data_IF_232753989142
#
_entry.id   IF_232753989142
#
_cell.length_a   1.000
_cell.length_b   1.000
_cell.length_c   1.000
_cell.angle_alpha   90.00
_cell.angle_beta   90.00
_cell.angle_gamma   90.00
#
_symmetry.space_group_name_H-M   'P 1'
#
loop_
_entity.id
_entity.type
_entity.pdbx_description
1 polymer ?
#
# COMPACT_ATOMS: atom_id res chain seq x y z
N UNK A 1 -6.36 56.87 42.08
CA UNK A 1 -6.66 56.80 40.42
C UNK A 1 -6.02 55.29 40.27
N UNK A 2 -6.21 54.70 40.04
CA UNK A 2 -5.31 53.28 40.28
C UNK A 2 -5.08 52.95 38.30
N UNK A 3 -3.72 53.49 37.88
CA UNK A 3 -3.82 52.95 36.49
C UNK A 3 -3.34 50.83 36.39
N UNK A 4 -4.89 50.52 35.73
CA UNK A 4 -4.41 49.10 35.28
C UNK A 4 -3.41 49.09 34.04
N UNK A 5 -2.24 48.43 34.36
CA UNK A 5 -1.53 47.93 33.07
C UNK A 5 -1.86 46.93 32.45
N UNK A 6 -2.22 46.92 31.35
CA UNK A 6 -2.86 45.84 30.69
C UNK A 6 -1.56 45.05 29.60
N UNK A 7 -1.48 43.65 30.42
CA UNK A 7 -0.05 43.16 29.84
C UNK A 7 -0.61 42.51 28.60
N UNK A 8 0.12 42.28 27.20
CA UNK A 8 -0.31 42.12 26.51
C UNK A 8 0.50 40.87 26.21
N UNK A 9 -0.20 39.41 26.15
CA UNK A 9 0.49 38.38 26.24
C UNK A 9 0.87 37.39 24.54
N UNK A 10 1.34 37.83 23.90
CA UNK A 10 2.28 37.56 22.62
C UNK A 10 2.20 36.34 22.50
N UNK A 11 1.06 35.31 22.16
CA UNK A 11 0.87 34.75 21.60
C UNK A 11 1.20 33.73 20.58
N UNK A 12 2.86 33.26 20.52
CA UNK A 12 4.06 32.81 19.15
C UNK A 12 2.99 31.17 19.51
N UNK A 13 2.46 31.63 18.01
CA UNK A 13 2.00 29.63 17.10
C UNK A 13 3.19 29.50 16.67
N UNK A 14 3.69 28.67 17.15
CA UNK A 14 5.37 27.73 16.79
C UNK A 14 4.37 26.85 15.18
N UNK A 15 4.60 27.32 14.53
CA UNK A 15 4.35 26.32 13.33
C UNK A 15 5.20 24.89 13.35
N UNK A 16 4.74 24.17 13.65
CA UNK A 16 5.05 22.75 13.09
C UNK A 16 5.10 22.67 11.63
N UNK A 17 6.34 22.84 11.54
CA UNK A 17 7.47 21.92 10.40
C UNK A 17 6.80 20.46 10.08
N UNK A 18 6.21 20.22 9.47
CA UNK A 18 6.28 18.88 9.05
C UNK A 18 7.36 18.01 8.38
N UNK A 19 7.74 17.22 9.14
CA UNK A 19 9.16 16.39 8.70
C UNK A 19 9.31 16.22 7.44
N UNK A 20 10.51 16.65 6.81
CA UNK A 20 10.94 16.59 5.67
C UNK A 20 11.00 15.02 5.33
N UNK A 21 9.88 14.98 4.28
CA UNK A 21 10.01 13.09 3.92
C UNK A 21 11.59 12.80 3.58
N UNK A 22 12.21 11.68 4.09
CA UNK A 22 13.46 11.29 4.10
C UNK A 22 13.60 11.37 2.51
N UNK A 23 15.24 11.59 2.22
CA UNK A 23 15.32 11.24 0.25
C UNK A 23 15.45 9.72 0.21
N UNK A 24 14.91 9.16 -0.83
CA UNK A 24 14.98 8.32 -1.03
C UNK A 24 16.79 7.52 -1.15
N UNK A 25 17.15 6.35 -0.67
CA UNK A 25 17.88 5.77 -1.15
C UNK A 25 18.94 5.80 -2.55
N UNK A 26 19.90 5.53 -2.40
CA UNK A 26 20.34 6.04 -4.24
C UNK A 26 20.15 4.83 -5.14
N UNK A 27 19.33 5.02 -6.34
CA UNK A 27 18.76 4.26 -7.25
C UNK A 27 17.08 3.72 -7.19
N UNK A 28 16.78 4.34 -5.73
CA UNK A 28 15.23 3.88 -5.41
C UNK A 28 14.81 5.75 -6.08
N UNK A 29 13.01 4.83 -6.78
CA UNK A 29 12.61 7.08 -6.86
C UNK A 29 11.40 6.71 -6.12
N UNK A 30 10.94 7.51 -5.41
CA UNK A 30 9.67 7.59 -4.83
C UNK A 30 8.82 7.65 -5.68
N UNK A 31 7.73 6.76 -5.45
CA UNK A 31 6.14 6.55 -6.24
C UNK A 31 4.95 7.74 -5.23
N UNK A 32 5.62 7.91 -4.13
CA UNK A 32 4.06 9.06 -3.67
C UNK A 32 5.33 9.96 -2.59
N UNK A 33 4.87 11.01 -2.90
CA UNK A 33 5.26 12.28 -2.56
C UNK A 33 4.86 12.75 -1.06
N UNK A 34 3.97 12.23 -0.55
CA UNK A 34 3.37 12.75 0.75
C UNK A 34 2.83 13.76 0.71
N UNK A 35 2.01 14.28 -0.80
CA UNK A 35 1.28 15.61 -0.46
C UNK A 35 -0.15 15.30 -1.47
N UNK A 36 0.18 14.69 -2.63
CA UNK A 36 -0.57 14.72 -3.63
C UNK A 36 -0.70 12.87 -4.01
N UNK A 37 -2.00 12.56 -5.06
CA UNK A 37 -1.80 11.47 -6.12
C UNK A 37 -1.32 11.52 -7.29
N UNK A 38 -0.51 12.38 -7.54
CA UNK A 38 0.20 12.39 -8.93
C UNK A 38 1.03 11.05 -9.23
N UNK A 39 0.49 10.70 -10.25
CA UNK A 39 1.52 9.40 -10.48
C UNK A 39 0.39 8.06 -10.26
N UNK A 40 -0.85 8.75 -9.55
CA UNK A 40 -1.77 7.54 -9.46
C UNK A 40 -2.49 7.39 -9.86
N UNK A 41 -3.60 6.25 -10.15
CA UNK A 41 -5.14 6.54 -10.93
C UNK A 41 -5.93 5.96 -9.82
N UNK A 42 -7.06 6.49 -9.35
CA UNK A 42 -8.41 5.72 -8.45
C UNK A 42 -8.93 4.94 -9.30
N UNK A 43 -8.87 3.97 -9.34
CA UNK A 43 -10.41 3.03 -10.34
C UNK A 43 -11.21 2.55 -8.98
N UNK A 44 -12.13 2.82 -8.84
CA UNK A 44 -13.17 2.23 -7.61
C UNK A 44 -13.55 3.87 -7.24
N UNK A 45 -14.88 3.78 -6.32
CA UNK A 45 -15.39 4.45 -5.87
C UNK A 45 -14.92 5.35 -4.43
N UNK A 46 -13.84 4.48 -3.61
CA UNK A 46 -13.29 4.27 -2.56
C UNK A 46 -12.67 5.96 -2.26
N UNK A 47 -12.81 5.94 -0.97
CA UNK A 47 -12.34 7.20 -0.74
C UNK A 47 -10.61 7.35 -0.44
N UNK A 48 -9.90 8.19 -1.50
CA UNK A 48 -8.94 8.37 -1.60
C UNK A 48 -8.01 9.60 -0.97
N UNK A 49 -7.60 9.80 0.38
CA UNK A 49 -7.07 11.00 0.42
C UNK A 49 -5.32 11.01 1.09
N UNK A 50 -4.87 12.04 1.03
CA UNK A 50 -3.73 12.59 1.39
C UNK A 50 -3.71 13.00 2.78
N UNK A 51 -3.40 12.48 3.68
CA UNK A 51 -3.52 13.16 5.45
C UNK A 51 -2.00 12.90 6.12
N UNK A 52 -1.75 13.79 6.27
CA UNK A 52 -0.32 14.05 7.13
C UNK A 52 0.68 13.16 6.89
N UNK A 53 1.21 13.17 5.42
CA UNK A 53 2.37 12.56 4.35
C UNK A 53 1.92 10.86 4.17
N UNK A 54 0.43 10.38 4.37
CA UNK A 54 -0.02 9.15 3.97
C UNK A 54 -1.22 9.34 3.06
N UNK A 55 -1.08 8.39 2.46
CA UNK A 55 -2.17 7.89 1.66
C UNK A 55 -3.28 7.08 2.34
N UNK A 56 -4.45 7.56 2.52
CA UNK A 56 -5.19 6.96 3.20
C UNK A 56 -6.37 6.24 2.08
N UNK A 57 -6.85 5.28 2.21
CA UNK A 57 -7.95 4.34 1.54
C UNK A 57 -9.05 3.93 2.33
N UNK A 58 -10.13 4.62 2.19
CA UNK A 58 -11.67 3.76 3.09
C UNK A 58 -12.44 3.58 2.11
N UNK A 59 -12.92 2.51 2.39
CA UNK A 59 -13.96 2.05 1.94
C UNK A 59 -15.11 2.72 2.41
N UNK A 60 -16.09 3.47 0.80
CA UNK A 60 -17.37 3.81 1.23
C UNK A 60 -18.70 3.03 0.70
N UNK A 61 -18.09 2.03 0.02
CA UNK A 61 -19.29 1.10 -0.27
C UNK A 61 -18.52 -0.41 -0.38
N UNK A 62 -19.44 -1.50 -0.74
CA UNK A 62 -18.79 -2.96 -0.28
C UNK A 62 -18.44 -3.71 -1.98
N UNK A 63 -17.88 -2.34 -2.52
CA UNK A 63 -17.20 -2.91 -3.28
C UNK A 63 -15.43 -2.70 -3.92
N UNK A 64 -14.46 -3.22 -4.84
CA UNK A 64 -13.53 -2.79 -4.37
C UNK A 64 -12.86 -1.57 -4.92
N UNK A 65 -11.97 -1.44 -4.60
CA UNK A 65 -11.06 -0.28 -5.10
C UNK A 65 -9.33 -0.52 -5.13
N UNK A 66 -8.86 0.30 -6.25
CA UNK A 66 -7.49 0.08 -6.51
C UNK A 66 -6.94 1.68 -6.86
N UNK A 67 -6.26 2.16 -6.41
CA UNK A 67 -4.70 3.04 -6.77
C UNK A 67 -3.81 1.95 -7.19
N UNK A 68 -3.71 2.72 -8.67
CA UNK A 68 -2.62 2.14 -9.42
C UNK A 68 -1.78 3.33 -10.00
N UNK A 69 -0.35 2.59 -9.86
CA UNK A 69 0.38 3.89 -10.81
C UNK A 69 0.22 4.30 -12.37
N UNK A 70 0.47 5.37 -12.50
CA UNK A 70 0.16 5.47 -13.68
C UNK A 70 1.06 4.87 -14.80
N UNK A 71 1.83 4.27 -14.21
CA UNK A 71 3.42 3.75 -14.96
C UNK A 71 3.25 2.23 -15.07
N UNK A 72 3.80 1.19 -15.45
CA UNK A 72 3.87 -0.03 -15.64
C UNK A 72 5.41 -0.34 -15.24
N UNK A 73 5.18 -1.64 -14.43
CA UNK A 73 6.84 -2.10 -13.91
C UNK A 73 7.01 -3.48 -14.84
N UNK A 74 8.38 -3.56 -15.20
CA UNK A 74 8.86 -5.08 -15.35
C UNK A 74 9.48 -5.78 -14.38
N UNK A 75 10.93 -5.20 -14.49
CA UNK A 75 11.63 -6.38 -12.98
C UNK A 75 12.02 -4.78 -11.97
N UNK A 76 11.53 -5.01 -10.93
CA UNK A 76 11.47 -4.04 -9.91
C UNK A 76 11.38 -4.47 -8.59
N UNK A 77 12.12 -3.91 -7.46
CA UNK A 77 12.27 -3.91 -6.32
C UNK A 77 11.30 -2.45 -5.45
N UNK A 78 10.34 -3.30 -4.83
CA UNK A 78 9.50 -2.16 -4.46
C UNK A 78 9.52 -2.34 -2.74
N UNK A 79 9.63 -1.14 -1.99
CA UNK A 79 9.15 -1.27 -0.60
C UNK A 79 8.18 -0.09 -0.19
N UNK A 80 7.51 -0.17 0.77
CA UNK A 80 6.46 0.71 1.50
C UNK A 80 6.08 0.15 2.66
N UNK A 81 5.31 1.20 3.50
CA UNK A 81 5.09 0.92 4.96
C UNK A 81 3.57 1.23 4.78
N UNK A 82 2.25 0.16 5.58
CA UNK A 82 1.46 -0.08 5.56
C UNK A 82 0.80 -0.14 7.19
N UNK A 83 -0.43 0.58 7.62
CA UNK A 83 -1.26 0.19 8.79
C UNK A 83 -2.60 0.10 8.41
N UNK A 84 -3.44 -0.92 9.06
CA UNK A 84 -4.14 -1.08 9.13
C UNK A 84 -5.30 -0.20 10.25
N UNK A 85 -6.33 0.17 9.94
CA UNK A 85 -7.27 0.87 10.94
C UNK A 85 -8.37 -0.41 10.78
N UNK A 86 -9.07 -0.82 11.98
CA UNK A 86 -10.00 -1.73 12.11
C UNK A 86 -9.53 -2.73 10.77
N UNK A 87 -11.08 -3.63 11.02
CA UNK A 87 -10.73 -5.08 9.94
C UNK A 87 -10.80 -4.64 8.39
N UNK A 88 -9.46 -4.49 7.94
CA UNK A 88 -8.83 -4.01 6.64
C UNK A 88 -8.28 -5.18 5.59
N UNK A 89 -9.06 -5.89 4.66
CA UNK A 89 -8.37 -7.07 3.93
C UNK A 89 -7.97 -5.33 2.55
N UNK A 90 -6.73 -5.80 2.20
CA UNK A 90 -5.72 -5.07 1.32
C UNK A 90 -4.95 -5.70 0.67
N UNK A 91 -4.39 -5.34 -0.40
CA UNK A 91 -3.33 -5.80 -0.96
C UNK A 91 -2.44 -4.69 -2.06
N UNK A 92 -1.10 -5.06 -2.29
CA UNK A 92 -0.61 -5.03 -3.27
C UNK A 92 0.12 -5.45 -4.49
N UNK A 93 -0.85 -4.61 -5.88
CA UNK A 93 -0.78 -5.76 -6.76
C UNK A 93 0.50 -5.73 -7.56
N UNK A 94 1.04 -6.28 -8.00
CA UNK A 94 1.96 -6.31 -9.07
C UNK A 94 2.09 -6.79 -10.29
N UNK A 95 2.57 -6.05 -11.40
CA UNK A 95 2.92 -6.01 -12.58
C UNK A 95 0.85 -6.09 -13.30
N UNK A 96 -0.23 -6.18 -12.69
CA UNK A 96 -1.53 -5.83 -13.10
C UNK A 96 -1.83 -5.21 -13.99
N UNK A 97 -3.58 -5.48 -14.58
CA UNK A 97 -4.36 -4.55 -15.33
C UNK A 97 -5.23 -4.57 -14.73
N UNK A 98 -6.37 -3.47 -14.87
CA UNK A 98 -7.84 -3.59 -14.64
C UNK A 98 -7.98 -3.79 -16.21
N UNK A 99 -8.81 -4.82 -15.90
CA UNK A 99 -9.65 -5.49 -16.96
C UNK A 99 -10.99 -5.10 -17.22
N UNK A 100 -11.95 -3.92 -16.33
CA UNK A 100 -13.04 -4.14 -16.67
C UNK A 100 -13.82 -3.71 -15.15
N UNK A 101 -15.21 -2.87 -15.33
CA UNK A 101 -15.86 -2.46 -14.30
C UNK A 101 -16.85 -3.17 -13.64
N UNK A 102 -17.32 -4.05 -12.82
CA UNK A 102 -18.41 -5.08 -12.47
C UNK A 102 -19.36 -3.44 -11.90
N UNK A 103 -20.61 -3.75 -12.34
CA UNK A 103 -21.00 -3.07 -11.81
C UNK A 103 -21.72 -3.45 -10.09
N UNK A 104 -21.59 -5.02 -9.93
CA UNK A 104 -22.11 -5.39 -8.66
C UNK A 104 -20.76 -5.08 -7.72
N UNK A 105 -19.84 -4.97 -8.01
CA UNK A 105 -18.43 -5.39 -7.11
C UNK A 105 -17.47 -4.29 -7.60
N UNK A 106 -17.50 -3.69 -8.40
CA UNK A 106 -16.21 -2.01 -8.55
C UNK A 106 -15.41 -3.07 -9.89
N UNK A 107 -14.19 -2.28 -9.81
CA UNK A 107 -13.13 -2.55 -10.99
C UNK A 107 -12.85 -4.00 -10.65
N UNK A 108 -12.22 -4.57 -11.66
CA UNK A 108 -11.64 -6.15 -12.35
C UNK A 108 -10.66 -5.83 -11.93
N UNK A 109 -9.46 -6.53 -11.27
CA UNK A 109 -8.18 -6.48 -11.30
C UNK A 109 -7.49 -7.63 -11.85
N UNK A 110 -6.29 -7.96 -12.45
CA UNK A 110 -6.03 -9.29 -12.66
C UNK A 110 -4.73 -8.79 -12.67
N UNK A 111 -3.29 -9.79 -11.98
CA UNK A 111 -2.24 -10.14 -11.56
C UNK A 111 -1.71 -10.94 -10.30
N UNK A 112 -0.45 -10.61 -10.20
CA UNK A 112 0.02 -11.11 -9.16
C UNK A 112 -0.17 -10.03 -7.72
N UNK A 113 -0.88 -10.29 -6.58
CA UNK A 113 -0.90 -9.91 -5.58
C UNK A 113 -0.68 -10.16 -4.01
N UNK A 114 0.54 -9.70 -3.25
CA UNK A 114 1.16 -9.81 -2.29
C UNK A 114 -0.32 -9.62 -1.52
N UNK A 115 -0.96 -10.09 -0.40
CA UNK A 115 -1.55 -10.13 0.59
C UNK A 115 -1.22 -9.06 1.38
N UNK A 116 -2.30 -8.33 1.86
CA UNK A 116 -2.33 -7.51 3.01
C UNK A 116 -3.28 -7.09 3.85
N UNK A 117 -3.48 -7.76 5.13
CA UNK A 117 -4.45 -8.05 6.03
C UNK A 117 -3.86 -7.43 7.49
N UNK A 118 -4.23 -6.43 8.13
CA UNK A 118 -3.57 -6.26 9.50
C UNK A 118 -4.09 -7.16 10.57
N UNK A 119 -4.96 -8.06 10.33
CA UNK A 119 -5.06 -9.05 11.26
C UNK A 119 -4.28 -9.88 11.28
N UNK A 120 -4.15 -10.67 12.65
CA UNK A 120 -2.93 -12.11 12.08
C UNK A 120 -3.58 -13.04 11.37
N UNK A 121 -3.12 -14.11 11.12
CA UNK A 121 -3.83 -15.20 10.42
C UNK A 121 -4.24 -15.08 8.96
N UNK A 122 -4.15 -13.75 8.52
CA UNK A 122 -4.48 -13.87 7.14
C UNK A 122 -4.00 -13.45 5.90
N UNK A 123 -2.67 -13.96 6.05
CA UNK A 123 -1.76 -14.41 5.18
C UNK A 123 -0.99 -13.39 4.75
N UNK A 124 -1.16 -12.25 5.38
CA UNK A 124 -0.33 -11.16 5.10
C UNK A 124 1.11 -11.41 4.53
N UNK A 125 1.89 -10.53 3.46
CA UNK A 125 2.87 -11.02 2.56
C UNK A 125 3.04 -12.10 1.57
N UNK A 126 1.78 -12.96 1.28
CA UNK A 126 1.66 -14.55 0.99
C UNK A 126 1.57 -13.79 -0.37
N UNK A 127 0.97 -14.88 -1.47
CA UNK A 127 0.87 -14.15 -2.90
C UNK A 127 -0.39 -14.78 -3.22
N UNK A 128 -1.24 -14.16 -3.77
CA UNK A 128 -2.76 -14.60 -4.29
C UNK A 128 -2.56 -14.04 -5.69
N UNK A 129 -3.23 -14.69 -6.99
CA UNK A 129 -3.18 -14.68 -8.21
C UNK A 129 -4.57 -14.16 -8.35
N UNK A 130 -4.99 -12.73 -8.41
CA UNK A 130 -6.78 -12.20 -8.70
C UNK A 130 -6.61 -12.53 -10.16
N UNK A 131 -7.85 -13.16 -10.41
CA UNK A 131 -8.64 -13.36 -11.75
C UNK A 131 -7.66 -14.61 -12.75
N UNK A 132 -7.11 -15.50 -11.25
CA UNK A 132 -6.48 -16.56 -11.57
C UNK A 132 -6.01 -18.19 -10.92
N UNK A 133 -5.25 -18.40 -10.33
CA UNK A 133 -5.49 -19.23 -9.68
C UNK A 133 -5.65 -19.09 -8.23
N UNK A 134 -6.37 -17.99 -7.84
CA UNK A 134 -6.35 -17.69 -5.94
C UNK A 134 -4.84 -18.02 -5.69
N UNK A 135 -5.23 -18.20 -4.49
CA UNK A 135 -3.63 -18.41 -3.59
C UNK A 135 -2.35 -19.21 -4.09
N UNK A 136 -1.20 -18.81 -4.50
CA UNK A 136 0.03 -19.67 -5.02
C UNK A 136 0.79 -19.76 -3.84
N UNK A 137 1.17 -18.84 -3.13
CA UNK A 137 1.97 -18.96 -1.58
C UNK A 137 1.43 -18.35 -0.46
N UNK A 138 1.24 -19.61 0.66
CA UNK A 138 0.36 -18.63 2.17
C UNK A 138 2.11 -18.93 2.77
N UNK A 139 2.11 -17.67 3.71
CA UNK A 139 2.89 -17.47 4.96
C UNK A 139 3.15 -18.95 5.66
N UNK A 140 4.13 -19.43 6.22
CA UNK A 140 4.34 -20.16 7.21
C UNK A 140 3.95 -19.61 8.59
N UNK A 141 3.23 -20.60 9.62
CA UNK A 141 3.10 -20.01 11.13
C UNK A 141 3.87 -18.74 11.45
N UNK A 142 5.38 -19.38 11.37
CA UNK A 142 6.62 -17.89 11.30
C UNK A 142 6.63 -16.61 10.68
N UNK A 143 6.05 -16.75 9.57
CA UNK A 143 6.02 -15.64 8.90
C UNK A 143 4.97 -14.72 9.48
N UNK A 144 3.61 -15.51 9.51
CA UNK A 144 1.85 -14.65 10.12
C UNK A 144 2.53 -14.17 11.47
N UNK A 145 3.62 -14.54 12.25
CA UNK A 145 3.71 -13.44 13.45
C UNK A 145 5.28 -12.53 12.99
N UNK A 146 5.05 -12.35 11.93
CA UNK A 146 5.94 -10.75 11.34
C UNK A 146 5.09 -9.76 11.98
N UNK A 147 3.74 -9.87 11.30
CA UNK A 147 3.17 -8.82 11.15
C UNK A 147 3.27 -8.24 12.55
N UNK A 148 2.77 -6.52 12.43
CA UNK A 148 2.60 -6.00 13.74
C UNK A 148 1.20 -4.85 13.95
N UNK A 149 0.16 -5.61 14.67
CA UNK A 149 -1.21 -5.39 14.59
C UNK A 149 -1.15 -3.94 14.88
N UNK A 150 -2.09 -3.28 14.36
CA UNK A 150 -2.53 -1.55 14.57
C UNK A 150 -1.03 -0.79 14.24
N UNK A 151 -0.05 -1.68 13.73
CA UNK A 151 1.80 -0.81 13.96
C UNK A 151 1.46 -0.30 12.19
N UNK A 152 2.94 0.52 12.19
CA UNK A 152 3.50 0.37 11.02
C UNK A 152 4.12 -0.36 10.40
N UNK A 153 3.90 -1.20 9.68
CA UNK A 153 4.81 -2.38 9.03
C UNK A 153 5.39 -2.28 7.73
N UNK A 154 6.72 -2.47 7.10
CA UNK A 154 7.43 -2.92 6.49
C UNK A 154 6.91 -3.81 5.08
N UNK A 155 6.83 -3.89 4.23
CA UNK A 155 6.65 -4.48 3.38
C UNK A 155 7.84 -4.26 2.27
N UNK A 156 8.87 -5.38 1.63
CA UNK A 156 9.61 -5.00 0.25
C UNK A 156 9.01 -6.58 -0.12
N UNK A 157 9.31 -6.41 -1.20
CA UNK A 157 8.86 -7.02 -2.64
C UNK A 157 9.87 -6.47 -3.98
N UNK A 158 10.61 -8.10 -4.31
CA UNK A 158 11.37 -8.20 -5.23
C UNK A 158 10.72 -8.93 -6.34
N UNK A 159 10.89 -8.16 -7.71
CA UNK A 159 9.86 -8.78 -8.47
C UNK A 159 10.93 -9.03 -9.65
N UNK A 160 11.75 -10.37 -10.56
CA UNK A 160 12.43 -9.81 -11.29
C UNK A 160 12.74 -11.32 -12.01
N UNK A 161 12.12 -11.39 -13.39
CA UNK A 161 11.75 -12.05 -14.36
C UNK A 161 10.21 -12.87 -13.68
N UNK A 162 10.60 -14.11 -13.51
CA UNK A 162 9.20 -14.58 -12.69
C UNK A 162 9.46 -14.96 -11.11
N UNK A 163 10.97 -14.54 -10.64
CA UNK A 163 10.65 -14.87 -9.37
C UNK A 163 10.62 -13.68 -8.54
N UNK A 164 9.78 -13.74 -7.51
CA UNK A 164 9.09 -13.09 -6.36
C UNK A 164 9.33 -13.41 -4.83
N UNK A 165 10.23 -12.29 -4.24
CA UNK A 165 10.13 -12.81 -3.41
C UNK A 165 9.53 -11.51 -2.17
N UNK A 166 8.99 -11.76 -1.24
CA UNK A 166 8.41 -11.22 -0.13
C UNK A 166 8.93 -10.90 1.54
N UNK A 167 9.36 -9.58 2.00
CA UNK A 167 9.69 -9.81 3.12
C UNK A 167 8.55 -8.68 4.33
N UNK A 168 7.87 -9.33 5.28
CA UNK A 168 7.53 -8.09 6.48
C UNK A 168 8.18 -7.87 7.46
N UNK A 169 8.44 -7.20 7.82
CA UNK A 169 9.52 -6.53 8.86
C UNK A 169 10.93 -6.71 8.95
N UNK A 170 10.99 -7.19 7.30
CA UNK A 170 12.57 -7.90 7.36
C UNK A 170 12.61 -9.34 7.38
N UNK A 171 11.12 -9.84 8.27
CA UNK A 171 11.31 -11.46 8.05
C UNK A 171 10.82 -11.93 6.59
N UNK A 172 11.64 -12.85 5.13
CA UNK A 172 11.09 -13.42 4.38
C UNK A 172 10.53 -14.23 4.33
N UNK A 173 8.86 -14.03 3.79
CA UNK A 173 7.74 -14.98 3.82
C UNK A 173 7.79 -15.42 2.49
N UNK A 174 8.02 -15.01 1.92
CA UNK A 174 7.80 -15.64 0.22
C UNK A 174 9.43 -15.88 -0.69
N UNK A 175 9.60 -16.88 -1.23
CA UNK A 175 10.31 -17.16 -2.15
C UNK A 175 10.30 -18.27 -3.47
N UNK A 176 9.36 -17.33 -4.27
CA UNK A 176 8.82 -18.25 -5.30
C UNK A 176 9.13 -18.15 -6.84
N UNK A 177 9.51 -19.06 -7.35
CA UNK A 177 9.32 -18.88 -8.55
C UNK A 177 8.75 -19.30 -9.46
N UNK A 178 7.96 -17.72 -10.12
CA UNK A 178 6.47 -18.55 -10.88
C UNK A 178 6.68 -19.45 -12.18
N UNK A 179 6.38 -20.76 -12.32
CA UNK A 179 6.32 -21.40 -13.53
C UNK A 179 5.56 -21.22 -15.06
N UNK A 180 4.56 -20.18 -14.30
CA UNK A 180 3.95 -19.45 -15.41
C UNK A 180 2.99 -18.42 -15.04
N UNK A 181 3.88 -17.55 -15.09
CA UNK A 181 3.34 -16.03 -14.96
C UNK A 181 2.45 -15.42 -16.04
N UNK A 182 1.57 -14.93 -15.18
CA UNK A 182 0.65 -14.16 -16.03
C UNK A 182 0.52 -13.16 -16.72
N UNK A 183 1.32 -12.43 -16.32
CA UNK A 183 1.98 -10.86 -16.77
C UNK A 183 3.35 -10.39 -16.21
N UNK A 184 4.12 -9.88 -17.27
CA UNK A 184 5.75 -9.85 -17.30
C UNK A 184 6.03 -7.96 -16.40
N UNK A 185 4.90 -7.53 -16.83
CA UNK A 185 4.83 -5.93 -16.64
C UNK A 185 3.31 -5.67 -16.19
N UNK A 186 2.86 -4.42 -15.79
CA UNK A 186 2.23 -3.64 -15.38
C UNK A 186 1.77 -3.07 -14.12
N UNK A 187 1.02 -2.10 -14.12
CA UNK A 187 1.12 -1.28 -12.49
C UNK A 187 1.39 -2.09 -11.26
N UNK A 188 1.76 -1.25 -10.37
CA UNK A 188 1.51 -1.66 -9.27
C UNK A 188 0.35 -1.05 -8.75
N UNK A 189 -0.85 -1.77 -7.79
CA UNK A 189 -1.95 -1.26 -7.15
C UNK A 189 -1.58 -1.65 -5.61
N UNK A 190 -2.56 -0.16 -5.00
CA UNK A 190 -2.77 -0.64 -3.53
C UNK A 190 -4.39 -0.56 -3.28
N UNK A 191 -4.81 -1.85 -3.07
CA UNK A 191 -6.43 -2.22 -2.75
C UNK A 191 -6.67 -2.02 -1.57
N UNK A 192 -8.39 -1.60 -1.73
CA UNK A 192 -8.93 -1.72 -0.72
C UNK A 192 -10.22 -2.67 -0.89
N UNK A 193 -10.68 -3.46 -0.36
CA UNK A 193 -11.59 -4.96 -0.67
C UNK A 193 -12.70 -4.44 -0.10
N UNK A 194 -13.62 -5.25 -0.71
CA UNK A 194 -15.12 -5.44 -0.65
C UNK A 194 -15.60 -5.43 0.84
N UNK A 195 -16.89 -5.14 1.27
CA UNK A 195 -17.43 -5.21 2.35
C UNK A 195 -17.73 -4.40 3.39
N UNK A 196 -17.01 -3.00 2.95
CA UNK A 196 -16.89 -2.18 3.43
C UNK A 196 -16.30 -2.45 5.28
N UNK A 197 -15.97 -1.26 6.13
CA UNK A 197 -15.26 -1.24 7.04
C UNK A 197 -13.83 -0.82 6.79
N UNK A 198 -13.01 -1.23 5.50
CA UNK A 198 -11.77 -1.46 5.64
C UNK A 198 -11.12 -0.24 5.68
N UNK A 199 -10.13 0.51 6.28
CA UNK A 199 -9.28 1.52 6.46
C UNK A 199 -7.89 1.17 6.09
N UNK A 200 -6.79 1.83 5.04
CA UNK A 200 -5.79 1.66 5.25
C UNK A 200 -5.23 2.89 5.15
N UNK A 201 -3.51 2.30 5.93
CA UNK A 201 -2.68 4.23 5.92
C UNK A 201 -0.89 3.44 4.62
N UNK A 202 -1.35 3.83 3.69
CA UNK A 202 0.62 3.95 3.27
C UNK A 202 0.90 5.19 3.16
N UNK A 203 2.53 4.88 3.36
CA UNK A 203 3.37 5.60 3.14
C UNK A 203 4.75 5.19 2.77
N UNK A 204 5.55 6.16 2.59
CA UNK A 204 7.46 5.52 2.69
C UNK A 204 7.60 4.88 1.49
N UNK A 205 6.98 4.72 0.23
CA UNK A 205 6.66 3.58 -1.16
C UNK A 205 7.78 4.12 -1.80
N UNK A 206 8.61 3.35 -2.27
CA UNK A 206 9.98 3.66 -3.24
C UNK A 206 9.59 2.60 -4.21
N UNK A 207 10.05 2.63 -5.43
CA UNK A 207 10.78 1.69 -6.55
C UNK A 207 11.85 1.38 -6.91
N UNK A 208 12.46 0.55 -7.38
CA UNK A 208 13.73 0.78 -7.44
C UNK A 208 13.25 -0.05 -8.83
N UNK A 209 13.78 -0.15 -10.51
CA UNK A 209 13.81 -0.72 -11.70
C UNK A 209 15.22 -1.17 -11.46
N UNK A 210 14.99 -2.29 -12.02
CA UNK A 210 16.64 -3.56 -12.21
C UNK A 210 16.51 -3.51 -14.05
#
# INVERSE_FOLDING_TARGET
MKRMRACLMLVLLAGAVAPANPRPPKGWVRLFNGKDLRGWKNNGDERRVVEHGTIVGESTASKYGYLTTDKTYKDFNLRLKFKGEASGNSGVFLRSRITGINPQHGPDIVGMQVEVDPNPGKHTGGLYESGGRGWVVQPTAEGERALKPGEWNELEISAQDNHIVTRLNGVQIVDYTDPSPKFTDGVIGLQIHTGGGVKMRWKDIYVQER
#
